data_IF_389501441618
#
_entry.id   IF_389501441618
#
_cell.length_a   1.000
_cell.length_b   1.000
_cell.length_c   1.000
_cell.angle_alpha   90.00
_cell.angle_beta   90.00
_cell.angle_gamma   90.00
#
_symmetry.space_group_name_H-M   'P 1'
#
loop_
_entity.id
_entity.type
_entity.pdbx_description
1 polymer ?
#
# COMPACT_ATOMS: atom_id res chain seq x y z
N UNK A 1 21.73 5.39 8.78
CA UNK A 1 20.99 5.38 8.29
C UNK A 1 20.66 3.98 7.60
N UNK A 2 19.07 3.26 8.58
CA UNK A 2 18.54 1.47 8.14
C UNK A 2 17.50 1.99 7.02
N UNK A 3 17.78 1.42 6.17
CA UNK A 3 16.71 1.66 5.07
C UNK A 3 16.32 0.16 5.45
N UNK A 4 15.45 -0.56 5.89
CA UNK A 4 14.78 -1.75 5.75
C UNK A 4 13.85 -2.12 4.90
N UNK A 5 13.99 -2.94 3.68
CA UNK A 5 13.12 -3.19 2.54
C UNK A 5 12.14 -4.76 3.66
N UNK A 6 11.30 -3.85 4.18
CA UNK A 6 9.97 -5.33 4.44
C UNK A 6 9.01 -5.53 3.58
N UNK A 7 9.69 -6.71 3.24
CA UNK A 7 9.41 -8.17 2.43
C UNK A 7 8.22 -8.91 3.70
N UNK A 8 6.64 -8.21 3.31
CA UNK A 8 5.72 -8.79 4.01
C UNK A 8 4.80 -8.96 3.58
N UNK A 9 4.71 -10.77 3.41
CA UNK A 9 3.62 -11.42 2.84
C UNK A 9 2.23 -11.49 3.82
N UNK A 10 1.33 -10.38 3.56
CA UNK A 10 -0.01 -10.51 4.70
C UNK A 10 -0.68 -11.33 4.31
N UNK A 11 -0.72 -12.42 4.99
CA UNK A 11 -2.10 -13.09 4.51
C UNK A 11 -3.10 -12.47 5.37
N UNK A 12 -3.97 -12.41 4.26
CA UNK A 12 -5.33 -12.26 4.51
C UNK A 12 -5.99 -12.98 3.56
N UNK A 13 -6.81 -13.86 3.48
CA UNK A 13 -7.28 -14.61 3.02
C UNK A 13 -8.55 -14.30 1.79
N UNK A 14 -9.25 -13.44 2.51
CA UNK A 14 -10.20 -12.84 1.89
C UNK A 14 -10.28 -12.03 0.57
N UNK A 15 -9.17 -11.73 -0.07
CA UNK A 15 -9.57 -10.52 -0.95
C UNK A 15 -8.74 -10.09 -2.19
N UNK A 16 -7.45 -10.74 -1.75
CA UNK A 16 -6.28 -10.42 -2.87
C UNK A 16 -5.08 -10.74 -3.32
N UNK A 17 -5.23 -12.44 -2.94
CA UNK A 17 -4.62 -13.41 -3.63
C UNK A 17 -3.20 -13.08 -3.06
N UNK A 18 -2.05 -14.30 -3.02
CA UNK A 18 -0.73 -14.85 -2.70
C UNK A 18 -0.06 -13.73 -4.13
N UNK A 19 0.39 -11.79 -3.22
CA UNK A 19 1.33 -11.30 -4.13
C UNK A 19 2.31 -10.83 -2.95
N UNK A 20 3.80 -11.05 -4.07
CA UNK A 20 4.54 -10.16 -3.32
C UNK A 20 4.61 -8.52 -2.93
N UNK A 21 4.48 -8.08 -1.88
CA UNK A 21 4.29 -6.80 -1.60
C UNK A 21 5.51 -5.98 -1.12
N UNK A 22 5.70 -5.40 -2.42
CA UNK A 22 7.17 -4.55 -1.82
C UNK A 22 6.40 -3.32 -1.01
N UNK A 23 7.02 -3.52 0.05
CA UNK A 23 6.52 -1.89 1.04
C UNK A 23 7.98 -1.54 1.61
N UNK A 24 7.97 0.07 1.71
CA UNK A 24 9.09 0.93 1.83
C UNK A 24 8.65 1.42 2.90
N UNK A 25 9.72 1.43 4.08
CA UNK A 25 8.57 2.53 5.26
C UNK A 25 9.51 3.34 5.74
N UNK A 26 9.89 4.87 5.50
CA UNK A 26 11.00 5.52 5.09
C UNK A 26 10.43 6.68 6.76
N UNK A 27 10.61 6.22 8.02
CA UNK A 27 10.35 6.99 8.88
C UNK A 27 8.58 7.03 9.37
N UNK A 28 8.00 8.08 9.00
CA UNK A 28 6.61 8.04 8.95
C UNK A 28 5.92 7.58 7.45
N UNK A 29 6.69 8.11 6.68
CA UNK A 29 6.27 7.44 5.06
C UNK A 29 6.64 5.70 5.10
N UNK A 30 4.70 5.34 4.45
CA UNK A 30 4.87 4.54 3.51
C UNK A 30 4.46 4.38 2.02
N UNK A 31 4.87 3.56 2.21
CA UNK A 31 4.65 3.34 0.08
C UNK A 31 4.32 2.19 0.12
N UNK A 32 3.77 1.39 -0.38
CA UNK A 32 2.92 0.00 -0.72
C UNK A 32 2.82 -0.13 -2.12
N UNK A 33 3.17 -0.69 -2.95
CA UNK A 33 3.03 -1.34 -4.32
C UNK A 33 2.88 -2.83 -4.82
N UNK A 34 1.93 -2.75 -5.68
CA UNK A 34 1.50 -4.32 -6.10
C UNK A 34 1.21 -4.17 -7.40
N UNK A 35 0.98 -4.95 -8.28
CA UNK A 35 0.11 -4.72 -9.96
C UNK A 35 -1.16 -6.27 -9.12
N UNK A 36 -2.22 -5.48 -9.59
CA UNK A 36 -3.64 -5.65 -9.63
C UNK A 36 -4.18 -6.30 -10.51
N UNK A 37 -5.09 -7.84 -11.06
CA UNK A 37 -6.42 -7.46 -11.98
C UNK A 37 -7.24 -6.67 -11.95
N UNK A 38 -7.13 -5.80 -12.76
CA UNK A 38 -8.83 -5.32 -12.98
C UNK A 38 -9.54 -5.34 -14.15
N UNK A 39 -10.56 -6.60 -13.96
CA UNK A 39 -11.08 -6.48 -14.90
C UNK A 39 -10.50 -7.39 -16.00
N UNK A 40 -9.32 -7.88 -15.93
CA UNK A 40 -8.39 -8.95 -16.50
C UNK A 40 -7.55 -8.45 -17.39
N UNK A 41 -7.28 -6.94 -16.64
CA UNK A 41 -5.70 -6.57 -17.41
C UNK A 41 -5.41 -6.35 -15.87
N UNK A 42 -3.83 -6.07 -16.02
CA UNK A 42 -2.89 -6.10 -14.84
C UNK A 42 -2.91 -4.64 -14.29
N UNK A 43 -3.05 -3.62 -13.82
CA UNK A 43 -2.65 -2.52 -13.52
C UNK A 43 -1.61 -1.90 -12.40
N UNK A 44 -1.01 -1.19 -12.29
CA UNK A 44 -0.21 -0.94 -11.24
C UNK A 44 -0.85 -0.22 -10.15
N UNK A 45 -1.33 -0.45 -8.63
CA UNK A 45 -1.66 -0.13 -7.59
C UNK A 45 -0.59 0.39 -6.60
N UNK A 46 -1.02 1.90 -6.42
CA UNK A 46 0.09 2.75 -5.48
C UNK A 46 -0.30 3.38 -3.97
N UNK A 47 0.15 2.63 -3.07
CA UNK A 47 -0.57 3.36 -1.48
C UNK A 47 0.87 4.23 -1.14
N UNK A 48 0.56 5.48 -1.12
CA UNK A 48 1.38 6.50 -0.26
C UNK A 48 0.35 7.28 0.93
N UNK A 49 1.47 6.75 1.83
CA UNK A 49 0.68 7.62 3.50
C UNK A 49 1.82 7.49 4.20
N UNK A 50 1.35 8.60 5.44
CA UNK A 50 2.37 8.85 6.62
C UNK A 50 1.47 8.23 7.64
N UNK A 51 2.16 7.59 8.76
CA UNK A 51 1.35 7.30 9.91
C UNK A 51 2.11 8.57 11.41
N UNK A 52 1.20 8.78 11.36
CA UNK A 52 1.03 9.85 12.76
C UNK A 52 1.47 9.36 14.15
N UNK A 53 2.30 10.20 14.98
CA UNK A 53 2.47 9.58 16.39
C UNK A 53 1.16 8.74 17.07
N UNK A 54 0.21 8.61 16.66
CA UNK A 54 -1.24 8.54 17.33
C UNK A 54 -1.36 6.99 16.36
N UNK A 55 -0.33 6.61 15.72
CA UNK A 55 -0.83 5.32 14.66
C UNK A 55 -1.66 5.34 13.52
N UNK A 56 -2.46 6.34 13.35
CA UNK A 56 -3.43 6.70 12.58
C UNK A 56 -2.39 6.73 11.10
N UNK A 57 -2.92 6.28 10.00
CA UNK A 57 -2.35 6.77 9.19
C UNK A 57 -3.03 7.11 7.78
N UNK A 58 -2.93 7.91 7.04
CA UNK A 58 -3.39 8.62 6.03
C UNK A 58 -2.79 8.93 4.51
N UNK A 59 -3.38 9.07 3.77
CA UNK A 59 -2.55 8.84 2.66
C UNK A 59 -3.55 8.94 1.16
N UNK A 60 -3.05 8.16 0.16
CA UNK A 60 -3.68 8.56 -1.31
C UNK A 60 -3.09 6.91 -2.19
N UNK A 61 -4.27 6.60 -2.79
CA UNK A 61 -4.28 5.21 -3.87
C UNK A 61 -4.27 5.77 -5.14
N UNK A 62 -3.80 5.58 -5.55
CA UNK A 62 -3.23 5.68 -7.29
C UNK A 62 -3.17 4.08 -7.84
N UNK A 63 -3.89 4.27 -8.98
CA UNK A 63 -4.27 2.86 -9.72
C UNK A 63 -3.84 3.55 -11.28
N UNK A 64 -3.33 2.10 -11.83
CA UNK A 64 -3.12 3.04 -13.47
C UNK A 64 -2.54 4.16 -13.41
N UNK A 65 -1.75 4.80 -13.14
CA UNK A 65 -1.00 5.90 -13.19
C UNK A 65 -1.91 7.12 -12.81
N UNK A 66 -2.76 7.19 -12.20
CA UNK A 66 -3.82 7.97 -11.83
C UNK A 66 -5.20 8.11 -12.74
N UNK A 67 -5.54 6.54 -13.30
CA UNK A 67 -7.03 6.77 -14.22
C UNK A 67 -7.82 6.65 -12.72
N UNK A 68 -7.86 6.08 -11.61
CA UNK A 68 -8.14 6.25 -10.51
C UNK A 68 -7.43 6.71 -9.74
N UNK A 69 -7.88 7.54 -8.54
CA UNK A 69 -7.03 8.03 -7.79
C UNK A 69 -8.63 8.29 -6.06
N UNK A 70 -7.59 7.73 -5.06
CA UNK A 70 -8.62 8.30 -4.22
C UNK A 70 -7.64 8.42 -2.77
N UNK A 71 -8.55 8.83 -1.62
CA UNK A 71 -7.74 8.91 -0.21
C UNK A 71 -8.37 8.05 0.82
N UNK A 72 -7.34 7.76 1.90
CA UNK A 72 -7.99 6.92 2.65
C UNK A 72 -7.02 7.11 3.70
N UNK A 73 -7.54 6.85 5.26
CA UNK A 73 -7.60 7.03 6.36
C UNK A 73 -7.82 5.85 7.46
N UNK A 74 -6.88 5.19 7.80
CA UNK A 74 -6.96 3.95 8.89
C UNK A 74 -6.45 4.25 10.22
N UNK A 75 -7.36 3.72 11.42
CA UNK A 75 -7.04 3.93 12.37
C UNK A 75 -6.11 2.68 13.11
N UNK A 76 -5.25 2.75 13.58
CA UNK A 76 -4.37 1.41 14.45
C UNK A 76 -5.59 0.68 15.08
N UNK A 77 -6.50 -0.53 15.04
CA UNK A 77 -6.94 -1.52 16.12
C UNK A 77 -6.59 -1.51 17.41
#
# INVERSE_FOLDING_TARGET
MHNEVVRKTGARPDTLGENDIAGMVEGSNVTISFDADLQGQSAPVIYKGTVDAEGVWSGTLDIAGGMLTGTFKANKK
#
